data_IF_307572471312
#
_entry.id   IF_307572471312
#
_cell.length_a   1.000
_cell.length_b   1.000
_cell.length_c   1.000
_cell.angle_alpha   90.00
_cell.angle_beta   90.00
_cell.angle_gamma   90.00
#
_symmetry.space_group_name_H-M   'P 1'
#
loop_
_entity.id
_entity.type
_entity.pdbx_description
1 polymer ?
#
# COMPACT_ATOMS: atom_id res chain seq x y z
N UNK A 1 -1.61 -21.35 -0.71
CA UNK A 1 -0.34 -21.01 -0.80
C UNK A 1 -1.21 -19.85 -0.94
N UNK A 2 -0.58 -18.35 -0.63
CA UNK A 2 -0.71 -17.41 -0.40
C UNK A 2 -0.05 -16.84 -1.59
N UNK A 3 -1.42 -15.93 -2.50
CA UNK A 3 -0.94 -15.17 -3.46
C UNK A 3 -0.77 -13.98 -3.59
N UNK A 4 -1.80 -13.37 -2.74
CA UNK A 4 -1.45 -11.67 -2.27
C UNK A 4 -0.94 -11.64 -0.79
N UNK A 5 0.18 -11.26 -0.42
CA UNK A 5 -0.05 -9.77 0.76
C UNK A 5 -0.32 -8.73 0.76
N UNK A 6 -1.46 -8.02 1.22
CA UNK A 6 -1.68 -6.67 1.83
C UNK A 6 -1.29 -6.49 3.17
N UNK A 7 -0.17 -5.25 2.56
CA UNK A 7 0.58 -4.79 3.59
C UNK A 7 -0.01 -3.36 4.24
N UNK A 8 -0.26 -3.34 5.18
CA UNK A 8 -0.85 -1.60 5.69
C UNK A 8 0.11 -1.10 6.87
N UNK A 9 1.13 -0.12 6.73
CA UNK A 9 1.84 0.72 7.41
C UNK A 9 0.66 1.54 7.70
N UNK A 10 0.47 1.86 9.76
CA UNK A 10 -0.41 2.32 10.05
C UNK A 10 0.37 2.96 11.57
N UNK A 11 -0.37 4.56 11.52
CA UNK A 11 0.10 5.22 12.47
C UNK A 11 -0.92 6.80 12.80
N UNK A 12 -2.07 6.38 14.32
CA UNK A 12 -2.90 7.32 14.41
C UNK A 12 -3.86 7.63 13.10
N UNK A 13 -4.54 6.63 13.48
CA UNK A 13 -5.54 6.32 12.55
C UNK A 13 -6.60 5.55 12.18
N UNK A 14 -7.32 5.69 13.94
CA UNK A 14 -8.35 5.05 14.26
C UNK A 14 -9.40 4.76 13.81
N UNK A 15 -9.80 5.78 12.79
CA UNK A 15 -11.20 6.25 12.41
C UNK A 15 -11.33 5.46 10.78
N UNK A 16 -9.85 5.61 10.12
CA UNK A 16 -9.81 4.82 8.25
C UNK A 16 -9.37 3.93 8.42
N UNK A 17 -8.39 2.91 9.34
CA UNK A 17 -7.94 1.96 8.93
C UNK A 17 -8.73 0.30 8.88
N UNK A 18 -9.90 0.93 9.97
CA UNK A 18 -10.87 -0.05 9.55
C UNK A 18 -11.70 -0.13 8.36
N UNK A 19 -11.77 0.88 8.18
CA UNK A 19 -12.80 1.02 6.70
C UNK A 19 -11.74 0.23 5.43
N UNK A 20 -10.77 0.91 5.50
CA UNK A 20 -9.42 -0.26 4.80
C UNK A 20 -10.01 -1.67 4.81
N UNK A 21 -9.32 -1.95 6.21
CA UNK A 21 -9.82 -3.47 6.31
C UNK A 21 -11.01 -4.10 5.80
N UNK A 22 -12.04 -3.38 5.92
CA UNK A 22 -13.59 -3.56 5.61
C UNK A 22 -13.67 -3.91 4.58
N UNK A 23 -12.98 -2.96 3.07
CA UNK A 23 -12.64 -3.04 1.78
C UNK A 23 -11.85 -4.74 1.18
N UNK A 24 -10.93 -4.95 1.82
CA UNK A 24 -10.83 -6.28 1.60
C UNK A 24 -11.33 -7.28 1.41
N UNK A 25 -11.22 -8.15 0.37
CA UNK A 25 -11.80 -9.38 -0.31
C UNK A 25 -11.93 -10.37 0.91
N UNK A 26 -12.91 -11.55 1.35
CA UNK A 26 -12.52 -12.35 2.47
C UNK A 26 -12.19 -13.81 1.33
N UNK A 27 -10.81 -13.69 1.05
CA UNK A 27 -10.08 -14.92 0.40
C UNK A 27 -9.30 -16.24 1.48
N UNK A 28 -8.79 -17.06 1.01
CA UNK A 28 -8.05 -17.89 1.40
C UNK A 28 -6.68 -17.41 0.97
N UNK A 29 -6.58 -17.40 -0.12
CA UNK A 29 -5.31 -17.26 -0.66
C UNK A 29 -4.43 -15.36 -0.54
N UNK A 30 -5.59 -14.80 0.38
CA UNK A 30 -4.71 -13.67 0.77
C UNK A 30 -4.38 -13.92 2.13
N UNK A 31 -3.42 -12.74 2.85
CA UNK A 31 -3.07 -12.63 4.52
C UNK A 31 -2.54 -11.19 4.07
N UNK A 32 -2.83 -10.04 5.21
CA UNK A 32 -3.42 -9.21 5.65
C UNK A 32 -2.44 -8.91 6.72
N UNK A 33 -1.46 -8.05 6.58
CA UNK A 33 -0.05 -7.99 7.41
C UNK A 33 -0.58 -6.27 7.70
N UNK A 34 -0.76 -6.19 8.84
CA UNK A 34 -0.88 -4.49 9.60
C UNK A 34 0.03 -4.43 10.59
N UNK A 35 0.82 -3.31 10.24
CA UNK A 35 2.14 -2.55 11.17
C UNK A 35 1.94 -1.51 11.69
N UNK A 36 1.20 -1.35 13.41
CA UNK A 36 1.26 -0.13 13.73
C UNK A 36 2.67 0.86 14.33
N UNK A 37 2.46 1.77 13.63
CA UNK A 37 4.11 2.28 13.93
C UNK A 37 4.34 3.12 15.08
N UNK A 38 4.09 2.97 16.15
CA UNK A 38 3.71 2.97 17.31
C UNK A 38 2.56 4.56 17.93
N UNK A 39 1.35 4.24 17.36
CA UNK A 39 0.26 5.07 17.54
C UNK A 39 0.03 5.64 18.91
N UNK A 40 -0.64 6.57 18.74
CA UNK A 40 -0.64 7.23 20.44
C UNK A 40 -2.01 6.74 20.81
N UNK A 41 -3.03 7.19 19.99
CA UNK A 41 -4.31 7.21 19.59
C UNK A 41 -5.16 5.47 19.61
N UNK A 42 -5.94 5.23 19.76
CA UNK A 42 -6.79 3.33 19.78
C UNK A 42 -6.55 2.87 18.28
N UNK A 43 -5.77 3.42 17.72
CA UNK A 43 -5.42 2.17 16.35
C UNK A 43 -5.01 1.05 16.48
N UNK A 44 -4.07 0.26 17.35
CA UNK A 44 -3.28 -0.50 17.79
C UNK A 44 -4.52 -1.07 18.92
N UNK A 45 -5.51 -0.88 19.20
CA UNK A 45 -6.53 -1.40 20.28
C UNK A 45 -7.69 -1.65 18.95
N UNK A 46 -7.99 -0.82 18.63
CA UNK A 46 -9.07 -1.17 17.15
C UNK A 46 -8.31 -2.58 16.18
N UNK A 47 -7.28 -2.57 15.65
CA UNK A 47 -6.46 -3.76 15.11
C UNK A 47 -6.64 -4.83 15.82
N UNK A 48 -6.06 -5.00 16.90
CA UNK A 48 -6.08 -6.32 17.77
C UNK A 48 -7.80 -6.51 17.64
N UNK A 49 -8.87 -5.72 18.11
CA UNK A 49 -10.49 -6.39 18.16
C UNK A 49 -10.60 -6.25 16.92
N UNK A 50 -10.63 -5.86 15.71
CA UNK A 50 -10.79 -6.30 14.87
C UNK A 50 -10.51 -7.62 13.94
N UNK A 51 -9.23 -8.07 14.39
CA UNK A 51 -9.08 -9.62 13.90
C UNK A 51 -9.21 -10.68 14.92
N UNK A 52 -9.36 -10.07 16.01
CA UNK A 52 -10.43 -10.95 16.65
C UNK A 52 -12.20 -11.20 16.82
N UNK A 53 -12.37 -10.61 15.95
CA UNK A 53 -13.98 -10.19 15.42
C UNK A 53 -13.88 -10.71 13.37
N UNK A 54 -12.74 -10.76 12.99
CA UNK A 54 -12.51 -11.06 11.60
C UNK A 54 -11.74 -12.49 11.85
N UNK A 55 -12.01 -13.45 12.49
CA UNK A 55 -10.69 -14.67 11.74
C UNK A 55 -10.70 -15.51 10.92
N UNK A 56 -12.15 -15.29 9.62
CA UNK A 56 -12.01 -15.66 8.79
C UNK A 56 -10.44 -14.42 7.61
N UNK A 57 -10.15 -13.96 8.39
CA UNK A 57 -9.12 -13.14 7.71
C UNK A 57 -7.91 -12.80 8.16
N UNK A 58 -7.30 -13.96 7.30
CA UNK A 58 -5.49 -14.46 7.71
C UNK A 58 -4.77 -12.89 7.67
N UNK A 59 -5.40 -12.29 9.04
CA UNK A 59 -4.65 -10.97 9.64
C UNK A 59 -3.20 -11.30 10.32
N UNK A 60 -2.54 -10.52 10.35
CA UNK A 60 -1.22 -10.62 11.44
C UNK A 60 -1.54 -9.03 11.57
N UNK A 61 -1.19 -8.90 13.16
CA UNK A 61 -0.65 -6.91 13.25
C UNK A 61 0.17 -7.34 14.12
N UNK A 62 1.28 -6.03 13.72
CA UNK A 62 2.11 -6.05 14.68
C UNK A 62 2.64 -4.61 15.27
N UNK A 63 3.05 -4.38 16.26
CA UNK A 63 3.48 -3.17 16.38
C UNK A 63 5.44 -2.74 16.69
N UNK A 64 5.58 -1.50 15.93
CA UNK A 64 7.09 -1.14 16.48
C UNK A 64 7.13 -0.89 17.95
N UNK A 65 6.01 -0.14 18.53
CA UNK A 65 6.22 0.28 19.95
C UNK A 65 6.86 1.72 19.82
N UNK A 66 7.30 2.59 19.08
CA UNK A 66 7.69 3.46 18.85
C UNK A 66 7.11 4.21 17.34
N UNK A 67 7.13 5.37 17.07
CA UNK A 67 7.86 5.71 15.71
C UNK A 67 8.25 5.69 15.30
N UNK A 68 9.09 4.73 13.87
CA UNK A 68 10.21 4.55 13.45
C UNK A 68 10.33 5.36 12.01
N UNK A 69 9.28 5.81 11.24
CA UNK A 69 8.64 5.75 9.84
C UNK A 69 8.03 5.17 9.13
N UNK A 70 7.12 5.47 8.29
CA UNK A 70 6.90 4.68 7.14
C UNK A 70 8.05 3.68 6.14
N UNK A 71 9.00 4.32 6.38
CA UNK A 71 9.99 3.61 5.54
C UNK A 71 10.40 2.08 6.40
N UNK A 72 10.82 2.50 7.28
CA UNK A 72 11.29 1.22 8.43
C UNK A 72 10.09 0.30 8.66
N UNK A 73 8.87 0.88 8.53
CA UNK A 73 7.47 0.01 8.68
C UNK A 73 6.86 -0.60 7.55
N UNK A 74 7.52 -0.11 6.47
CA UNK A 74 7.14 -0.93 5.08
C UNK A 74 8.30 -1.98 4.94
N UNK A 75 9.63 -1.36 5.26
CA UNK A 75 10.33 -3.11 5.27
C UNK A 75 10.24 -3.37 5.56
N UNK A 76 9.89 -3.53 7.07
CA UNK A 76 9.49 -4.79 8.36
C UNK A 76 8.45 -5.70 7.77
N UNK A 77 7.28 -4.60 6.86
CA UNK A 77 5.81 -5.63 6.36
C UNK A 77 6.91 -6.02 5.00
N UNK A 78 7.54 -5.76 4.19
CA UNK A 78 7.89 -6.40 2.98
C UNK A 78 8.30 -8.01 3.69
N UNK A 79 9.39 -7.70 4.54
CA UNK A 79 10.30 -8.45 5.29
C UNK A 79 9.17 -10.08 6.10
N UNK A 80 7.70 -9.57 6.29
CA UNK A 80 6.97 -10.48 7.26
C UNK A 80 5.97 -10.87 5.93
N UNK A 81 5.82 -10.42 4.60
CA UNK A 81 5.12 -11.15 4.00
C UNK A 81 5.48 -12.50 3.27
N UNK A 82 4.51 -13.24 2.64
CA UNK A 82 4.82 -14.54 2.29
C UNK A 82 3.93 -14.84 1.17
N UNK A 83 2.98 -13.62 0.45
CA UNK A 83 2.74 -14.13 -0.93
C UNK A 83 3.56 -14.25 -2.19
N UNK A 84 3.05 -14.76 -3.07
CA UNK A 84 3.55 -14.51 -4.20
C UNK A 84 3.89 -13.26 -4.36
N UNK A 85 2.98 -12.54 -4.42
CA UNK A 85 3.01 -10.85 -5.08
C UNK A 85 2.24 -10.07 -3.49
N UNK A 86 2.34 -8.88 -3.55
CA UNK A 86 2.76 -7.96 -2.37
C UNK A 86 1.36 -6.99 -3.06
N UNK A 87 1.39 -5.82 -2.24
CA UNK A 87 0.55 -4.43 -2.37
C UNK A 87 0.60 -3.59 -1.03
N UNK A 88 0.59 -2.55 -1.20
CA UNK A 88 0.32 -1.46 -0.20
C UNK A 88 -0.71 -1.13 0.08
N UNK A 89 -1.85 -1.39 1.38
CA UNK A 89 -3.36 -0.49 0.86
C UNK A 89 -2.65 0.08 2.19
N UNK A 90 -2.59 1.52 1.64
CA UNK A 90 -2.43 2.76 2.63
C UNK A 90 -3.92 2.60 4.00
N UNK A 91 -3.42 3.12 5.36
CA UNK A 91 -4.34 3.02 6.23
C UNK A 91 -5.24 3.85 6.30
N UNK A 92 -5.35 4.94 5.34
CA UNK A 92 -6.55 5.50 4.93
C UNK A 92 -7.30 5.39 3.99
N UNK A 93 -6.91 4.57 2.89
CA UNK A 93 -7.67 4.12 1.74
C UNK A 93 -8.54 2.91 1.75
N UNK A 94 -9.24 2.52 0.48
CA UNK A 94 -10.09 1.39 0.54
C UNK A 94 -9.38 0.89 -1.02
N UNK A 95 -9.91 -0.55 -0.80
CA UNK A 95 -10.25 -1.54 -2.41
C UNK A 95 -11.62 -0.90 -3.05
N UNK A 96 -11.58 -1.70 -3.75
CA UNK A 96 -13.03 -1.83 -4.69
C UNK A 96 -13.08 -3.36 -4.78
N UNK A 97 -13.61 -3.92 -3.88
CA UNK A 97 -13.59 -5.24 -3.75
C UNK A 97 -13.81 -6.09 -5.01
N UNK A 98 -14.74 -5.77 -5.40
CA UNK A 98 -15.40 -6.90 -7.05
C UNK A 98 -13.65 -6.87 -7.97
N UNK A 99 -13.83 -5.41 -8.42
CA UNK A 99 -12.70 -5.18 -9.49
C UNK A 99 -11.37 -5.68 -9.09
N UNK A 100 -11.07 -5.57 -7.58
CA UNK A 100 -9.85 -6.18 -7.13
C UNK A 100 -9.80 -7.40 -6.91
N UNK A 101 -10.95 -8.14 -6.30
CA UNK A 101 -10.93 -9.48 -6.66
C UNK A 101 -10.46 -10.04 -8.35
N UNK A 102 -11.02 -9.36 -9.17
CA UNK A 102 -10.68 -10.03 -10.40
C UNK A 102 -9.23 -9.56 -10.87
N UNK A 103 -8.81 -8.54 -10.24
CA UNK A 103 -7.18 -8.24 -10.25
C UNK A 103 -6.12 -9.45 -9.61
N UNK A 104 -6.83 -10.41 -8.27
CA UNK A 104 -6.17 -10.95 -7.46
C UNK A 104 -6.27 -12.40 -8.82
N UNK A 105 -7.34 -12.88 -9.19
CA UNK A 105 -7.51 -13.77 -9.86
C UNK A 105 -6.58 -14.05 -11.34
N UNK A 106 -6.46 -12.35 -11.74
CA UNK A 106 -5.64 -12.54 -12.86
C UNK A 106 -3.82 -12.94 -12.61
N UNK A 107 -3.68 -12.44 -11.49
CA UNK A 107 -2.44 -13.18 -11.24
C UNK A 107 -1.93 -14.35 -11.06
N UNK A 108 -3.08 -15.22 -11.11
CA UNK A 108 -2.79 -16.87 -11.30
C UNK A 108 -2.14 -17.33 -12.48
N UNK A 109 -2.34 -16.40 -14.15
CA UNK A 109 -2.16 -16.65 -15.28
C UNK A 109 -0.81 -15.59 -15.68
N UNK A 110 -0.75 -14.21 -14.42
CA UNK A 110 0.42 -13.27 -14.57
C UNK A 110 1.49 -13.98 -14.36
N UNK A 111 2.27 -13.77 -16.19
CA UNK A 111 3.76 -14.11 -15.62
C UNK A 111 4.81 -12.97 -15.17
N UNK A 112 4.69 -11.72 -15.71
CA UNK A 112 5.28 -10.77 -15.27
C UNK A 112 5.57 -10.36 -13.68
N UNK A 113 5.71 -9.11 -13.55
CA UNK A 113 6.57 -8.54 -12.54
C UNK A 113 5.93 -7.80 -11.57
N UNK A 114 4.84 -7.20 -12.46
CA UNK A 114 4.23 -6.03 -11.89
C UNK A 114 2.92 -5.74 -12.34
N UNK A 115 1.78 -5.80 -12.02
CA UNK A 115 0.15 -5.65 -12.29
C UNK A 115 0.17 -3.90 -11.75
N UNK A 116 -0.38 -2.95 -13.14
CA UNK A 116 -0.88 -2.21 -12.07
C UNK A 116 -2.22 -1.85 -12.52
N UNK A 117 -3.17 -0.80 -11.61
CA UNK A 117 -4.59 -0.95 -10.94
C UNK A 117 -4.77 0.88 -11.33
N UNK A 118 -5.53 1.23 -11.70
CA UNK A 118 -6.41 2.19 -11.87
C UNK A 118 -6.79 2.91 -10.90
N UNK A 119 -6.61 4.45 -10.38
CA UNK A 119 -7.08 4.82 -8.89
C UNK A 119 -8.43 5.85 -9.26
N UNK A 120 -9.51 5.81 -8.30
CA UNK A 120 -10.61 6.52 -8.22
C UNK A 120 -10.20 7.39 -6.62
N UNK A 121 -10.48 8.93 -7.22
CA UNK A 121 -10.38 9.31 -5.74
C UNK A 121 -11.56 10.40 -5.93
N UNK A 122 -11.06 10.67 -5.07
CA UNK A 122 -12.60 11.03 -3.82
C UNK A 122 -13.81 12.67 -4.30
N UNK A 123 -13.17 13.10 -5.82
CA UNK A 123 -13.82 13.87 -6.56
C UNK A 123 -14.79 13.62 -7.36
N UNK A 124 -14.43 11.91 -7.65
CA UNK A 124 -14.97 10.84 -8.29
C UNK A 124 -13.78 10.32 -9.74
N UNK A 125 -13.15 11.39 -10.06
CA UNK A 125 -12.09 11.43 -11.37
C UNK A 125 -11.13 9.97 -11.17
N UNK A 126 -11.14 9.26 -12.27
CA UNK A 126 -9.97 7.92 -12.21
C UNK A 126 -8.89 8.57 -12.81
N UNK A 127 -7.75 7.80 -12.15
CA UNK A 127 -6.53 8.38 -12.87
C UNK A 127 -6.38 7.40 -12.98
N UNK A 128 -5.55 7.04 -14.17
CA UNK A 128 -5.11 5.75 -15.26
C UNK A 128 -3.61 5.92 -15.16
N UNK A 129 -3.49 4.99 -15.08
CA UNK A 129 -2.23 4.38 -15.00
C UNK A 129 -1.72 3.85 -16.20
N UNK A 130 -0.82 4.49 -17.09
CA UNK A 130 0.17 3.72 -18.30
C UNK A 130 1.60 4.05 -18.40
N UNK A 131 2.34 3.51 -19.53
CA UNK A 131 3.60 4.16 -19.78
C UNK A 131 4.03 4.94 -19.36
N UNK A 132 3.50 6.16 -20.10
CA UNK A 132 3.28 7.43 -20.06
C UNK A 132 3.61 8.48 -18.98
N UNK A 133 2.84 7.62 -17.81
CA UNK A 133 2.62 8.35 -16.61
C UNK A 133 3.55 7.50 -15.29
N UNK A 134 4.47 6.39 -15.53
CA UNK A 134 4.94 5.38 -14.84
C UNK A 134 6.50 6.57 -13.81
N UNK A 135 6.97 7.20 -14.38
CA UNK A 135 7.72 8.06 -13.74
C UNK A 135 7.03 8.80 -12.49
N UNK A 136 5.57 9.61 -13.47
CA UNK A 136 4.91 10.45 -12.32
C UNK A 136 4.15 10.23 -11.23
N UNK A 137 4.04 8.30 -10.87
CA UNK A 137 3.41 7.83 -10.37
C UNK A 137 3.60 6.90 -9.35
N UNK A 138 4.63 7.11 -8.81
CA UNK A 138 5.25 6.09 -7.73
C UNK A 138 4.26 6.09 -6.47
N UNK A 139 3.31 5.94 -6.86
CA UNK A 139 2.29 5.01 -5.67
C UNK A 139 2.22 4.00 -5.91
N UNK A 140 2.76 3.52 -4.58
CA UNK A 140 2.88 1.49 -4.45
C UNK A 140 1.67 1.38 -4.47
N UNK A 141 0.27 2.25 -4.02
CA UNK A 141 -1.01 1.60 -3.84
C UNK A 141 -1.87 1.21 -4.59
N UNK A 142 -1.05 0.92 -6.27
CA UNK A 142 -1.90 1.14 -7.25
C UNK A 142 -0.79 -0.06 -8.07
N UNK A 143 -0.34 -1.16 -7.08
CA UNK A 143 0.35 -1.84 -7.64
C UNK A 143 0.38 -3.46 -7.27
N UNK A 144 0.49 -4.71 -7.91
CA UNK A 144 0.25 -5.42 -7.12
C UNK A 144 1.73 -5.91 -7.94
N UNK A 145 2.65 -5.99 -6.88
CA UNK A 145 4.28 -6.67 -7.22
C UNK A 145 4.66 -8.08 -6.85
N UNK A 146 5.40 -8.46 -7.68
CA UNK A 146 5.71 -9.89 -7.63
C UNK A 146 6.76 -10.02 -6.48
N UNK A 147 6.79 -10.65 -5.34
CA UNK A 147 7.97 -10.32 -4.15
C UNK A 147 9.20 -10.47 -4.67
N UNK A 148 9.43 -11.88 -5.12
CA UNK A 148 10.53 -12.10 -5.74
C UNK A 148 11.43 -11.34 -6.91
N UNK A 149 10.73 -10.36 -7.61
CA UNK A 149 11.55 -9.12 -8.37
C UNK A 149 12.06 -8.20 -7.42
N UNK A 150 11.28 -7.41 -6.13
CA UNK A 150 11.65 -6.84 -5.40
C UNK A 150 12.99 -7.48 -4.32
N UNK A 151 13.38 -8.09 -4.41
CA UNK A 151 14.32 -9.59 -3.55
C UNK A 151 15.71 -7.83 -3.52
N UNK A 152 15.96 -7.91 -1.99
CA UNK A 152 17.57 -7.25 -1.83
C UNK A 152 16.68 -5.35 -2.22
N UNK A 153 15.89 -4.67 -2.57
CA UNK A 153 15.32 -3.40 -2.52
C UNK A 153 14.95 -3.09 -1.12
N UNK A 154 15.22 -2.22 -0.79
CA UNK A 154 14.44 -1.78 0.56
C UNK A 154 14.22 0.07 0.49
N UNK A 155 13.13 0.44 1.25
CA UNK A 155 12.77 1.63 1.56
C UNK A 155 14.10 2.32 1.97
N UNK A 156 14.49 3.77 1.50
CA UNK A 156 15.73 4.38 2.69
C UNK A 156 14.64 4.74 3.91
N UNK A 157 15.60 3.90 4.60
CA UNK A 157 14.91 5.13 6.17
C UNK A 157 15.15 6.23 6.97
N UNK A 158 16.15 6.81 5.89
CA UNK A 158 17.16 8.02 6.38
C UNK A 158 16.67 9.29 5.45
N UNK A 159 15.55 9.37 4.52
CA UNK A 159 14.70 9.97 3.99
C UNK A 159 13.89 10.84 4.77
N UNK A 160 13.47 11.93 4.53
CA UNK A 160 12.29 12.66 5.27
C UNK A 160 10.95 12.06 4.50
N UNK A 161 11.07 12.32 3.51
CA UNK A 161 9.82 11.96 2.30
C UNK A 161 9.95 11.20 1.09
N UNK A 162 9.36 10.53 0.47
CA UNK A 162 9.91 10.40 -0.74
C UNK A 162 10.41 8.72 -1.36
N UNK A 163 10.17 7.94 0.23
CA UNK A 163 10.52 6.84 0.30
C UNK A 163 9.75 5.99 -1.04
N UNK A 164 8.91 5.74 -0.96
CA UNK A 164 8.10 5.36 -2.18
C UNK A 164 8.76 5.47 -3.86
N UNK A 165 9.22 6.85 -3.70
CA UNK A 165 9.76 7.40 -5.13
C UNK A 165 11.05 6.35 -5.18
N UNK A 166 12.04 6.55 -4.13
CA UNK A 166 13.29 5.88 -3.91
C UNK A 166 13.28 4.24 -4.55
N UNK A 167 12.55 3.61 -3.52
CA UNK A 167 12.38 2.41 -3.89
C UNK A 167 11.31 2.19 -5.52
N UNK A 168 10.55 2.83 -6.12
CA UNK A 168 10.03 3.11 -7.51
C UNK A 168 11.58 2.94 -8.05
N UNK A 169 11.79 4.03 -8.49
CA UNK A 169 13.08 3.90 -9.32
C UNK A 169 13.99 3.10 -8.65
N UNK A 170 14.46 2.63 -7.98
CA UNK A 170 15.41 0.88 -7.90
C UNK A 170 14.62 -0.30 -8.56
N UNK A 171 13.35 -0.16 -8.61
CA UNK A 171 12.84 -0.94 -9.07
C UNK A 171 12.44 -1.16 -10.83
N UNK A 172 12.19 -0.40 -10.77
CA UNK A 172 12.37 0.42 -12.31
C UNK A 172 13.63 -0.06 -13.00
N UNK A 173 14.65 0.03 -11.96
CA UNK A 173 15.92 -0.16 -13.01
C UNK A 173 16.25 -1.64 -13.28
N UNK A 174 15.35 -2.31 -12.74
CA UNK A 174 15.56 -3.68 -12.61
C UNK A 174 14.48 -3.98 -14.06
N UNK A 175 14.05 -3.17 -15.01
CA UNK A 175 13.22 -3.29 -15.91
C UNK A 175 12.10 -4.20 -16.15
N UNK A 176 11.32 -4.16 -14.75
CA UNK A 176 10.56 -4.79 -15.02
C UNK A 176 9.11 -5.44 -15.97
N UNK A 177 8.97 -6.11 -16.18
CA UNK A 177 7.62 -6.89 -16.77
C UNK A 177 6.20 -5.96 -16.18
N UNK A 178 5.84 -4.89 -17.20
CA UNK A 178 4.40 -4.06 -16.27
C UNK A 178 3.50 -4.84 -17.05
N UNK A 179 2.44 -5.19 -16.35
CA UNK A 179 0.81 -5.02 -16.80
C UNK A 179 0.07 -3.52 -16.64
N UNK A 180 -0.45 -3.04 -17.26
CA UNK A 180 -0.83 -1.80 -17.20
C UNK A 180 -3.04 -2.57 -17.32
N UNK A 181 -3.43 -2.80 -16.44
CA UNK A 181 -4.17 -4.20 -15.97
C UNK A 181 -6.16 -2.57 -16.88
N UNK A 182 -6.30 -1.57 -16.78
CA UNK A 182 -7.25 -0.67 -17.04
C UNK A 182 -8.22 -0.12 -15.76
N UNK A 183 -7.91 -1.33 -14.95
CA UNK A 183 -8.72 -1.63 -13.66
C UNK A 183 -8.63 -0.82 -12.61
N UNK A 184 -10.16 -0.07 -12.38
CA UNK A 184 -10.40 1.03 -11.08
C UNK A 184 -10.47 -0.45 -10.14
N UNK A 185 -9.68 -0.30 -9.33
CA UNK A 185 -9.66 -1.27 -8.08
C UNK A 185 -9.41 -0.84 -7.20
N UNK A 186 -8.32 0.51 -6.94
CA UNK A 186 -8.31 1.16 -5.63
C UNK A 186 -8.48 2.71 -5.34
N UNK A 187 -9.67 3.13 -3.96
CA UNK A 187 -9.42 4.25 -3.93
C UNK A 187 -9.12 4.68 -3.07
N UNK A 188 -8.70 5.94 -3.64
CA UNK A 188 -7.31 6.98 -3.33
C UNK A 188 -8.03 7.66 -2.34
N UNK A 189 -8.09 7.92 -0.85
CA UNK A 189 -8.41 9.46 0.01
C UNK A 189 -7.89 10.93 -0.07
N UNK A 190 -7.97 11.02 -1.96
CA UNK A 190 -7.99 12.43 -1.84
C UNK A 190 -7.96 13.32 -2.71
N UNK A 191 -8.53 14.56 -2.32
CA UNK A 191 -7.52 15.14 -1.81
C UNK A 191 -8.40 14.88 0.33
N UNK A 192 -7.58 14.53 0.69
CA UNK A 192 -7.19 14.63 2.50
C UNK A 192 -7.24 15.37 2.95
N UNK A 193 -7.42 16.86 3.80
CA UNK A 193 -6.96 17.43 5.23
C UNK A 193 -6.62 16.83 5.67
N UNK A 194 -4.76 17.17 5.78
CA UNK A 194 -4.53 16.57 7.28
C UNK A 194 -3.15 15.91 6.31
N UNK A 195 -3.47 15.03 5.22
CA UNK A 195 -2.46 14.55 4.47
C UNK A 195 -1.19 15.37 4.36
N UNK A 196 -0.10 14.36 3.70
CA UNK A 196 1.10 14.83 3.06
C UNK A 196 1.00 15.55 1.87
N UNK A 197 -0.06 15.16 0.91
CA UNK A 197 -0.16 15.36 -0.05
C UNK A 197 -0.69 17.02 -0.28
N UNK A 198 -1.54 16.72 0.41
CA UNK A 198 -2.99 18.09 1.08
C UNK A 198 -1.61 19.27 1.75
N UNK A 199 -0.81 18.98 2.19
CA UNK A 199 -0.41 20.21 3.08
C UNK A 199 0.83 20.43 2.04
N UNK A 200 1.43 19.44 1.36
CA UNK A 200 2.30 19.93 0.14
C UNK A 200 1.70 20.61 -0.66
N UNK A 201 0.28 20.42 -1.37
CA UNK A 201 -0.06 21.03 -2.46
C UNK A 201 -0.91 22.59 -1.64
N UNK A 202 -1.16 22.70 -0.36
CA UNK A 202 -0.83 23.84 0.39
C UNK A 202 -0.10 24.59 0.40
N UNK A 203 1.41 24.10 0.21
CA UNK A 203 2.85 24.91 0.44
C UNK A 203 3.26 25.11 1.75
N UNK A 204 2.31 24.09 2.48
CA UNK A 204 2.87 24.01 4.17
C UNK A 204 4.16 23.32 4.80
N UNK A 205 4.48 22.34 3.56
CA UNK A 205 5.32 21.89 3.50
C UNK A 205 6.23 21.51 2.26
N UNK A 206 7.43 22.54 2.14
CA UNK A 206 8.84 22.66 1.65
C UNK A 206 9.15 21.28 0.45
N UNK A 207 8.87 21.69 -0.74
CA UNK A 207 9.60 20.46 -1.44
C UNK A 207 11.40 20.12 -1.22
N UNK A 208 11.81 20.68 -0.28
CA UNK A 208 13.34 20.60 0.19
C UNK A 208 13.21 19.50 1.17
N UNK A 209 11.79 19.87 2.10
CA UNK A 209 11.42 19.05 3.35
C UNK A 209 11.27 17.62 2.90
N UNK A 210 11.08 17.19 1.42
CA UNK A 210 10.97 15.97 0.88
C UNK A 210 12.07 15.43 0.34
N UNK A 211 13.46 15.93 0.57
CA UNK A 211 14.22 15.18 -0.39
C UNK A 211 15.66 14.59 0.63
N UNK A 212 16.41 13.64 0.34
CA UNK A 212 17.41 12.88 1.09
C UNK A 212 18.49 14.02 1.96
#
# INVERSE_FOLDING_TARGET
MIKLSILTPVWNQEKLVIKGLDSIPRRDDIEVIVRDDGSTDNTLANLRKYKEEHPELQMRVYSNGKNLGVAATANKLLAAAKGEFFHFLMSDDTVLTENYNTLIDQLYSFCGDIVAMDLLVNNGDVWHLDESKDEAWCAQACRFIRRSFVEGIKYPEKVKAGEDWFFHKEMMERKPKVEYSGVVAYRYNFPREGSLMNLRARGLIADEDLQP
#
